data_IF_919094364378
#
_entry.id   IF_919094364378
#
_cell.length_a   1.000
_cell.length_b   1.000
_cell.length_c   1.000
_cell.angle_alpha   90.00
_cell.angle_beta   90.00
_cell.angle_gamma   90.00
#
_symmetry.space_group_name_H-M   'P 1'
#
loop_
_entity.id
_entity.type
_entity.pdbx_description
1 polymer ?
#
# COMPACT_ATOMS: atom_id res chain seq x y z
N UNK A 1 -34.98 -21.54 -5.58
CA UNK A 1 -35.21 -20.12 -5.98
C UNK A 1 -33.82 -19.84 -5.28
N UNK A 2 -32.80 -19.88 -5.89
CA UNK A 2 -31.78 -19.29 -5.00
C UNK A 2 -31.35 -17.86 -5.05
N UNK A 3 -31.62 -17.20 -3.66
CA UNK A 3 -31.31 -15.96 -3.98
C UNK A 3 -30.54 -15.37 -4.42
N UNK A 4 -30.38 -14.70 -5.38
CA UNK A 4 -29.20 -13.99 -5.85
C UNK A 4 -28.38 -13.31 -4.78
N UNK A 5 -27.36 -14.15 -4.33
CA UNK A 5 -26.14 -13.32 -3.03
C UNK A 5 -25.66 -12.01 -3.70
N UNK A 6 -26.11 -11.29 -3.55
CA UNK A 6 -25.66 -9.70 -3.77
C UNK A 6 -24.06 -9.81 -3.21
N UNK A 7 -23.08 -9.41 -3.87
CA UNK A 7 -21.98 -9.43 -4.08
C UNK A 7 -21.69 -7.75 -2.90
N UNK A 8 -20.89 -8.62 -2.05
CA UNK A 8 -20.09 -6.78 -1.36
C UNK A 8 -19.43 -5.70 -2.25
N UNK A 9 -19.62 -6.23 -3.88
CA UNK A 9 -18.60 -5.44 -4.30
C UNK A 9 -20.25 -4.85 -5.28
N UNK A 10 -21.11 -5.40 -5.38
CA UNK A 10 -22.65 -4.70 -5.92
C UNK A 10 -23.01 -4.14 -4.60
N UNK A 11 -22.92 -4.35 -3.31
CA UNK A 11 -23.51 -3.06 -2.36
C UNK A 11 -22.78 -1.93 -2.30
N UNK A 12 -21.62 -1.71 -1.97
CA UNK A 12 -20.39 -1.27 -2.51
C UNK A 12 -20.87 -0.17 -3.71
N UNK A 13 -21.07 -0.41 -4.99
CA UNK A 13 -21.11 0.04 -5.94
C UNK A 13 -22.36 1.03 -5.81
N UNK A 14 -23.89 0.41 -5.50
CA UNK A 14 -24.70 1.32 -4.94
C UNK A 14 -24.77 2.39 -4.23
N UNK A 15 -23.65 2.04 -3.34
CA UNK A 15 -23.65 3.03 -2.32
C UNK A 15 -22.31 4.20 -2.71
N UNK A 16 -21.44 4.21 -3.45
CA UNK A 16 -20.69 5.00 -4.51
C UNK A 16 -21.52 5.75 -5.03
N UNK A 17 -22.72 5.13 -5.96
CA UNK A 17 -23.74 5.73 -6.64
C UNK A 17 -24.49 6.56 -6.68
N UNK A 18 -25.13 6.50 -4.86
CA UNK A 18 -25.93 6.95 -4.16
C UNK A 18 -25.25 8.17 -3.20
N UNK A 19 -23.77 8.11 -3.04
CA UNK A 19 -22.86 8.60 -2.46
C UNK A 19 -23.43 9.00 -1.02
N UNK A 20 -24.04 7.74 -0.60
CA UNK A 20 -24.49 7.58 0.97
C UNK A 20 -23.03 7.04 1.81
N UNK A 21 -23.08 6.85 3.11
CA UNK A 21 -22.49 6.26 4.31
C UNK A 21 -22.10 4.84 3.58
N UNK A 22 -20.75 4.44 4.02
CA UNK A 22 -20.45 2.70 3.76
C UNK A 22 -20.38 2.49 5.35
N UNK A 23 -20.96 1.10 5.49
CA UNK A 23 -20.79 0.64 6.46
C UNK A 23 -19.31 0.06 6.99
N UNK A 24 -19.14 0.09 8.29
CA UNK A 24 -17.46 -0.40 8.04
C UNK A 24 -17.50 -2.06 8.24
N UNK A 25 -18.50 -2.89 8.75
CA UNK A 25 -18.84 -4.00 8.34
C UNK A 25 -18.76 -4.51 6.88
N UNK A 26 -19.35 -4.01 5.91
CA UNK A 26 -19.05 -4.09 4.70
C UNK A 26 -17.92 -4.07 4.08
N UNK A 27 -16.23 -3.10 4.84
CA UNK A 27 -14.96 -2.87 4.37
C UNK A 27 -14.64 -4.07 5.20
N UNK A 28 -14.69 -4.32 6.39
CA UNK A 28 -14.20 -5.49 6.96
C UNK A 28 -14.70 -6.64 6.27
N UNK A 29 -15.55 -6.73 5.50
CA UNK A 29 -16.39 -7.79 5.04
C UNK A 29 -15.45 -8.32 3.51
N UNK A 30 -14.86 -6.93 3.15
CA UNK A 30 -13.90 -6.92 1.57
C UNK A 30 -13.07 -6.95 2.23
N UNK A 31 -12.24 -6.34 3.02
CA UNK A 31 -11.03 -6.76 3.78
C UNK A 31 -10.25 -8.11 3.81
N UNK A 32 -11.60 -9.03 4.49
CA UNK A 32 -11.02 -10.42 4.41
C UNK A 32 -11.56 -10.91 3.70
N UNK A 33 -12.26 -10.73 2.01
CA UNK A 33 -12.25 -11.77 1.37
C UNK A 33 -11.22 -12.15 0.61
N UNK A 34 -11.08 -13.48 -0.10
CA UNK A 34 -9.96 -13.95 -0.45
C UNK A 34 -10.22 -13.61 -2.28
N UNK A 35 -11.45 -12.86 -2.56
CA UNK A 35 -10.95 -11.82 -3.57
C UNK A 35 -10.36 -10.49 -3.77
N UNK A 36 -9.42 -10.76 -4.81
CA UNK A 36 -8.78 -9.32 -5.03
C UNK A 36 -9.13 -8.20 -5.61
N UNK A 37 -10.13 -8.48 -5.84
CA UNK A 37 -11.12 -7.05 -6.54
C UNK A 37 -11.71 -6.46 -5.00
N UNK A 38 -12.43 -7.57 -4.09
CA UNK A 38 -13.06 -6.91 -3.16
C UNK A 38 -11.96 -6.24 -2.48
N UNK A 39 -10.64 -6.94 -1.83
CA UNK A 39 -9.92 -6.18 -1.17
C UNK A 39 -9.50 -4.87 -2.01
N UNK A 40 -8.77 -4.95 -3.04
CA UNK A 40 -9.07 -3.49 -3.71
C UNK A 40 -10.02 -2.40 -3.53
N UNK A 41 -11.09 -2.67 -3.56
CA UNK A 41 -12.61 -2.22 -3.28
C UNK A 41 -12.41 -1.64 -1.67
N UNK A 42 -12.02 -2.26 -0.98
CA UNK A 42 -11.86 -2.28 0.64
C UNK A 42 -10.65 -1.24 0.73
N UNK A 43 -9.36 -1.46 -0.09
CA UNK A 43 -8.14 -0.89 -0.34
C UNK A 43 -8.80 0.90 -0.24
N UNK A 44 -9.26 0.52 -1.36
CA UNK A 44 -10.05 2.18 -2.42
C UNK A 44 -11.02 2.91 -1.10
N UNK A 45 -11.83 2.34 -0.94
CA UNK A 45 -12.74 2.93 0.34
C UNK A 45 -12.05 3.10 2.00
N UNK A 46 -10.61 2.83 2.35
CA UNK A 46 -9.86 3.39 3.10
C UNK A 46 -9.10 4.60 2.84
N UNK A 47 -8.68 4.78 1.56
CA UNK A 47 -7.71 5.46 1.23
C UNK A 47 -8.69 6.78 1.15
N UNK A 48 -9.56 7.04 -0.05
CA UNK A 48 -10.62 7.83 -0.88
C UNK A 48 -11.29 8.06 -0.15
N UNK A 49 -12.18 7.28 0.70
CA UNK A 49 -13.58 7.28 1.28
C UNK A 49 -13.25 7.02 2.52
N UNK A 50 -12.46 7.46 3.50
CA UNK A 50 -12.23 7.29 4.91
C UNK A 50 -13.61 7.54 6.06
N UNK A 51 -13.83 8.84 5.22
CA UNK A 51 -14.59 9.90 6.35
C UNK A 51 -16.37 9.61 5.83
N UNK A 52 -16.68 8.54 4.99
CA UNK A 52 -17.86 7.84 4.61
C UNK A 52 -18.24 6.81 5.17
N UNK A 53 -16.84 5.79 5.69
CA UNK A 53 -17.11 4.48 6.50
C UNK A 53 -17.17 5.05 7.96
N UNK A 54 -18.70 4.13 8.48
CA UNK A 54 -19.47 4.48 10.00
C UNK A 54 -19.90 3.30 10.44
N UNK A 55 -19.75 2.55 11.40
CA UNK A 55 -18.84 3.54 12.57
C UNK A 55 -17.26 3.96 11.84
N UNK A 56 -16.76 5.23 12.02
CA UNK A 56 -15.28 5.00 11.87
C UNK A 56 -14.54 4.30 12.19
N UNK A 57 -13.89 3.79 11.48
CA UNK A 57 -12.60 2.51 11.51
C UNK A 57 -11.16 3.15 12.07
N UNK A 58 -10.63 2.30 12.97
CA UNK A 58 -9.92 2.37 13.56
C UNK A 58 -7.75 2.54 12.89
N UNK A 59 -7.04 3.44 12.77
CA UNK A 59 -5.91 3.28 11.65
C UNK A 59 -5.53 1.90 11.99
N UNK A 60 -4.70 1.32 12.93
CA UNK A 60 -4.26 0.80 13.94
C UNK A 60 -5.05 -0.87 13.65
N UNK A 61 -6.34 -0.87 13.30
CA UNK A 61 -7.61 -2.04 12.90
C UNK A 61 -6.86 -2.07 11.28
N UNK A 62 -6.50 -1.25 10.48
CA UNK A 62 -6.93 -1.41 9.10
C UNK A 62 -5.17 -1.57 8.76
N UNK A 63 -4.57 -0.78 9.46
CA UNK A 63 -3.03 -0.89 8.55
C UNK A 63 -2.79 -1.87 8.35
N UNK A 64 -2.87 -3.03 9.04
CA UNK A 64 -1.97 -4.60 8.23
C UNK A 64 -2.97 -4.73 7.08
N UNK A 65 -3.94 -4.67 7.21
CA UNK A 65 -4.47 -4.98 5.67
C UNK A 65 -3.83 -4.50 4.69
N UNK A 66 -3.74 -3.03 4.79
CA UNK A 66 -3.38 -2.09 4.03
C UNK A 66 -1.89 -1.73 3.32
N UNK A 67 -0.83 -2.69 4.24
CA UNK A 67 0.44 -2.97 4.45
C UNK A 67 0.49 -4.31 3.47
N UNK A 68 -0.33 -5.38 3.47
CA UNK A 68 -0.30 -6.64 3.15
C UNK A 68 -1.33 -6.36 1.51
N UNK A 69 -2.10 -5.35 1.44
CA UNK A 69 -3.12 -5.02 -0.05
C UNK A 69 -1.38 -4.95 -1.17
N UNK A 70 -1.35 -3.72 -0.71
CA UNK A 70 0.27 -2.82 -1.65
C UNK A 70 1.23 -4.14 -1.54
N UNK A 71 1.68 -4.76 -0.58
CA UNK A 71 2.76 -5.27 -0.83
C UNK A 71 2.48 -6.47 -1.68
N UNK A 72 1.28 -6.78 -1.64
CA UNK A 72 0.83 -7.79 -2.83
C UNK A 72 0.90 -7.44 -4.29
N UNK A 73 0.19 -6.18 -4.05
CA UNK A 73 -0.08 -5.80 -5.41
C UNK A 73 1.71 -5.44 -6.06
N UNK A 74 2.15 -5.66 -5.61
CA UNK A 74 3.79 -5.38 -5.90
C UNK A 74 3.96 -6.79 -6.24
N UNK A 75 4.09 -7.88 -5.44
CA UNK A 75 4.67 -9.32 -5.72
C UNK A 75 3.94 -9.76 -6.75
N UNK A 76 2.44 -9.59 -6.75
CA UNK A 76 1.35 -10.28 -7.41
C UNK A 76 0.86 -9.95 -8.23
N UNK A 77 1.48 -9.25 -9.18
CA UNK A 77 0.46 -7.49 -9.93
C UNK A 77 -0.39 -8.77 -10.62
N UNK A 78 -1.78 -7.49 -10.66
CA UNK A 78 -2.87 -7.94 -11.53
C UNK A 78 -2.64 -7.35 -13.09
N UNK A 79 -2.48 -8.40 -13.65
CA UNK A 79 -2.11 -7.68 -15.57
C UNK A 79 -3.35 -7.23 -16.56
N UNK A 80 -4.65 -7.93 -15.25
CA UNK A 80 -5.71 -8.41 -16.63
C UNK A 80 -6.68 -7.37 -15.40
N UNK A 81 -6.42 -6.69 -15.03
CA UNK A 81 -7.54 -5.53 -14.53
C UNK A 81 -8.82 -4.92 -15.51
N UNK A 82 -10.10 -5.51 -14.47
CA UNK A 82 -10.96 -4.35 -16.09
C UNK A 82 -10.55 -2.86 -15.61
N UNK A 83 -11.03 -2.03 -16.81
CA UNK A 83 -11.30 -0.75 -16.42
C UNK A 83 -11.95 -0.09 -15.34
N UNK A 84 -13.00 -0.89 -14.93
CA UNK A 84 -13.38 -0.79 -13.18
C UNK A 84 -12.81 -0.92 -11.82
N UNK A 85 -11.72 -1.95 -12.44
CA UNK A 85 -11.33 -2.63 -11.22
C UNK A 85 -10.61 -1.01 -10.44
N UNK A 86 -10.31 -1.06 -8.84
CA UNK A 86 -9.51 -0.53 -8.22
C UNK A 86 -8.24 -1.34 -7.79
N UNK A 87 -7.87 -2.15 -8.46
CA UNK A 87 -6.79 -2.83 -8.49
C UNK A 87 -5.62 -2.04 -8.85
N UNK A 88 -4.88 -1.97 -8.28
CA UNK A 88 -3.25 -1.42 -8.58
C UNK A 88 -2.43 -2.33 -8.99
N UNK A 89 -1.46 -1.46 -10.34
CA UNK A 89 -0.48 -1.70 -10.59
C UNK A 89 0.68 -1.97 -9.64
N UNK A 90 1.88 -2.22 -9.84
CA UNK A 90 3.17 -2.61 -8.55
C UNK A 90 3.52 -1.25 -8.37
N UNK A 91 3.32 -0.43 -9.54
CA UNK A 91 4.32 1.04 -9.23
C UNK A 91 3.38 1.79 -8.89
N UNK A 92 2.02 1.82 -9.17
CA UNK A 92 0.98 2.55 -8.01
C UNK A 92 0.74 2.39 -6.35
N UNK A 93 0.98 0.38 -6.44
CA UNK A 93 1.08 -0.35 -5.40
C UNK A 93 2.28 0.73 -4.45
N UNK A 94 3.79 0.88 -5.09
CA UNK A 94 4.84 1.48 -4.42
C UNK A 94 4.58 2.61 -4.27
N UNK A 95 3.86 3.42 -5.26
CA UNK A 95 4.19 5.16 -4.78
C UNK A 95 3.08 5.09 -3.51
N UNK A 96 1.87 4.40 -3.22
CA UNK A 96 1.14 4.68 -2.29
C UNK A 96 1.77 3.90 -1.02
N UNK A 97 3.00 3.12 -0.78
CA UNK A 97 3.59 2.77 0.10
C UNK A 97 4.24 4.04 0.81
N UNK A 98 5.04 4.42 -0.36
CA UNK A 98 5.75 6.14 -0.24
C UNK A 98 4.75 7.21 0.43
N UNK A 99 3.56 7.30 0.07
CA UNK A 99 2.69 7.92 0.83
C UNK A 99 2.07 7.86 1.88
N UNK A 100 2.31 6.56 2.20
CA UNK A 100 1.96 6.27 3.61
C UNK A 100 3.34 6.37 4.70
N UNK A 101 4.49 6.20 4.25
CA UNK A 101 6.05 6.31 4.86
C UNK A 101 6.16 7.96 5.32
N UNK A 102 5.71 8.96 3.96
CA UNK A 102 5.71 10.31 4.08
C UNK A 102 4.94 10.37 5.44
N UNK A 103 3.17 10.21 5.01
CA UNK A 103 2.30 10.49 5.80
C UNK A 103 2.26 10.49 7.41
N UNK A 104 3.30 9.07 7.95
CA UNK A 104 3.10 8.70 8.87
C UNK A 104 4.42 8.57 9.49
N UNK A 105 5.42 9.24 9.51
CA UNK A 105 6.86 9.00 9.79
C UNK A 105 7.07 10.64 11.00
N UNK A 106 6.15 11.29 10.99
CA UNK A 106 5.42 12.47 12.58
C UNK A 106 5.08 11.89 13.32
N UNK A 107 4.18 11.52 12.83
CA UNK A 107 2.99 10.64 13.48
C UNK A 107 3.16 10.01 15.38
N UNK A 108 2.72 10.47 16.09
CA UNK A 108 2.83 10.27 17.25
C UNK A 108 2.60 7.98 17.41
N UNK A 109 2.16 7.64 16.49
CA UNK A 109 1.77 6.11 16.70
C UNK A 109 2.01 5.58 15.73
N UNK A 110 3.33 6.12 14.62
CA UNK A 110 3.46 5.96 13.15
C UNK A 110 4.97 4.81 13.59
N UNK A 111 5.31 5.00 14.49
CA UNK A 111 6.63 4.19 14.98
C UNK A 111 6.91 2.55 14.77
N UNK A 112 6.21 2.43 15.25
CA UNK A 112 5.87 0.55 15.39
C UNK A 112 5.32 0.07 13.70
N UNK A 113 4.23 1.01 13.31
CA UNK A 113 3.82 0.61 11.84
C UNK A 113 4.52 0.59 10.92
N UNK A 114 5.38 1.72 11.07
CA UNK A 114 6.37 2.09 9.77
C UNK A 114 7.90 0.96 10.30
N UNK A 115 7.68 0.31 11.30
CA UNK A 115 8.76 -0.15 11.99
C UNK A 115 7.95 -1.77 11.03
N UNK A 116 6.86 -2.45 11.41
CA UNK A 116 6.32 -3.70 10.51
C UNK A 116 6.34 -3.26 8.88
N UNK A 117 6.05 -2.07 8.09
CA UNK A 117 6.15 -1.75 7.10
C UNK A 117 7.34 -2.06 6.28
N UNK A 118 8.30 -1.26 6.86
CA UNK A 118 10.02 -1.58 6.61
C UNK A 118 10.31 -3.02 6.38
N UNK A 119 9.42 -3.93 7.47
CA UNK A 119 10.23 -5.11 7.46
C UNK A 119 9.23 -6.34 6.15
N UNK A 120 8.31 -5.65 5.94
CA UNK A 120 7.56 -6.34 4.91
C UNK A 120 7.94 -5.84 3.29
N UNK A 121 8.55 -4.65 3.55
CA UNK A 121 8.90 -4.69 2.06
C UNK A 121 10.81 -4.96 2.67
N UNK A 122 11.51 -4.95 2.86
CA UNK A 122 12.64 -5.72 3.37
C UNK A 122 12.43 -6.98 2.58
N UNK A 123 11.48 -7.78 3.21
CA UNK A 123 11.25 -9.12 2.77
C UNK A 123 10.39 -9.20 1.42
N UNK A 124 9.75 -8.38 0.87
CA UNK A 124 9.30 -8.53 -0.34
C UNK A 124 10.47 -8.21 -1.81
N UNK A 125 11.47 -7.21 -0.76
CA UNK A 125 12.54 -7.05 -2.01
C UNK A 125 13.28 -8.57 -1.85
N UNK A 126 13.82 -9.15 -0.89
CA UNK A 126 14.73 -9.98 -0.54
C UNK A 126 14.19 -11.33 -1.22
N UNK A 127 12.75 -11.87 -0.83
CA UNK A 127 11.63 -12.81 -1.40
C UNK A 127 11.45 -12.89 -2.99
N UNK A 128 11.52 -11.46 -3.67
CA UNK A 128 11.45 -11.33 -4.74
C UNK A 128 12.61 -11.38 -6.19
N UNK A 129 11.53 -11.80 -7.16
CA UNK A 129 12.60 -11.64 -8.33
C UNK A 129 13.40 -10.28 -8.91
N UNK A 130 13.53 -10.31 -9.79
CA UNK A 130 14.41 -8.73 -10.67
C UNK A 130 13.25 -7.73 -11.05
N UNK A 131 12.05 -8.24 -11.05
CA UNK A 131 10.96 -7.28 -11.41
C UNK A 131 10.21 -6.72 -10.48
N UNK A 132 10.12 -7.63 -9.61
CA UNK A 132 9.60 -7.02 -7.88
C UNK A 132 10.80 -5.96 -7.62
N UNK A 133 12.18 -6.76 -7.46
CA UNK A 133 13.14 -5.85 -6.71
C UNK A 133 13.26 -4.93 -7.64
N UNK A 134 13.28 -4.68 -8.99
CA UNK A 134 13.33 -3.09 -9.31
C UNK A 134 12.06 -2.66 -9.32
N UNK A 135 10.63 -3.19 -9.00
CA UNK A 135 9.68 -1.70 -8.80
C UNK A 135 9.82 -1.35 -7.04
N UNK A 136 10.24 -2.08 -6.18
CA UNK A 136 10.97 -1.86 -4.89
C UNK A 136 11.98 -0.45 -5.05
N UNK A 137 12.84 -0.68 -5.93
CA UNK A 137 14.34 0.11 -5.84
C UNK A 137 13.75 1.67 -6.73
N UNK A 138 13.05 1.65 -8.04
CA UNK A 138 12.42 2.49 -8.80
C UNK A 138 11.16 3.33 -8.30
N UNK A 139 10.39 2.20 -8.08
CA UNK A 139 9.16 2.80 -7.86
C UNK A 139 8.79 3.37 -6.26
N UNK A 140 9.83 3.17 -5.34
CA UNK A 140 9.42 3.76 -3.54
C UNK A 140 10.62 3.66 -3.21
N UNK A 141 12.18 3.45 -3.38
CA UNK A 141 12.91 3.56 -2.41
C UNK A 141 14.04 4.44 -3.17
N UNK A 142 13.92 5.21 -4.14
CA UNK A 142 14.45 6.17 -4.71
C UNK A 142 13.84 7.26 -4.49
N UNK A 143 12.46 7.58 -4.22
CA UNK A 143 11.55 8.72 -4.05
C UNK A 143 11.47 8.36 -2.72
N UNK A 144 11.63 7.23 -1.75
CA UNK A 144 11.63 7.39 -0.05
C UNK A 144 13.14 8.30 0.20
N UNK A 145 13.97 8.20 -0.22
CA UNK A 145 15.51 8.52 -0.01
C UNK A 145 15.63 10.23 -0.35
N UNK A 146 14.13 10.70 -1.68
CA UNK A 146 14.29 12.02 -1.94
C UNK A 146 13.83 12.61 -0.48
N UNK A 147 13.37 11.97 0.77
CA UNK A 147 13.17 12.84 1.72
C UNK A 147 14.43 12.33 2.83
N UNK A 148 14.91 13.70 3.36
CA UNK A 148 16.44 13.15 4.48
C UNK A 148 16.15 12.50 5.50
N UNK A 149 15.10 12.59 5.53
CA UNK A 149 14.35 12.17 7.43
C UNK A 149 13.70 11.22 7.02
N UNK A 150 13.57 10.41 5.97
CA UNK A 150 13.44 8.68 5.52
C UNK A 150 14.50 8.20 5.58
N UNK A 151 15.47 8.44 5.05
CA UNK A 151 17.04 8.05 5.08
C UNK A 151 17.53 7.16 6.10
N UNK A 152 17.28 7.27 7.49
CA UNK A 152 17.78 6.52 8.30
C UNK A 152 17.04 5.24 8.50
N UNK A 153 16.03 5.44 8.04
CA UNK A 153 14.94 3.72 8.18
C UNK A 153 15.52 2.93 6.69
N UNK A 154 16.13 3.31 5.96
CA UNK A 154 16.91 2.14 5.11
C UNK A 154 18.45 2.12 5.45
N UNK A 155 19.33 2.69 6.34
CA UNK A 155 20.39 3.18 6.51
C UNK A 155 20.66 1.50 6.42
N UNK A 156 20.57 0.18 6.74
CA UNK A 156 20.45 -0.90 7.06
C UNK A 156 20.71 -1.95 5.71
N UNK A 157 20.04 -0.85 4.59
CA UNK A 157 20.33 -2.08 3.29
C UNK A 157 21.73 -1.63 2.60
N UNK A 158 22.47 -0.64 2.88
CA UNK A 158 23.74 -0.44 2.74
C UNK A 158 24.91 -1.51 3.24
N UNK A 159 24.30 -2.19 3.98
CA UNK A 159 25.55 -3.38 4.87
C UNK A 159 25.09 -4.61 4.49
N UNK A 160 23.87 -4.72 3.91
CA UNK A 160 23.06 -5.99 3.78
C UNK A 160 23.20 -6.18 1.91
N UNK A 161 24.35 -7.59 1.62
CA UNK A 161 24.94 -8.00 0.79
C UNK A 161 24.06 -7.78 -0.65
N UNK A 162 22.87 -8.24 -0.45
CA UNK A 162 21.64 -8.58 -1.33
C UNK A 162 20.97 -7.16 -1.98
N UNK A 163 20.52 -5.80 -0.95
CA UNK A 163 20.44 -4.93 -1.13
C UNK A 163 21.43 -3.68 -1.23
N UNK A 164 22.57 -3.84 -0.97
CA UNK A 164 23.40 -2.67 -1.29
C UNK A 164 23.37 -1.85 -2.47
N UNK A 165 23.34 -2.52 -3.75
CA UNK A 165 23.31 -1.99 -4.89
C UNK A 165 22.10 -1.25 -5.08
N UNK A 166 20.81 -1.88 -4.98
CA UNK A 166 19.84 -1.10 -5.56
C UNK A 166 19.17 0.59 -4.45
N UNK A 167 20.17 0.25 -3.06
CA UNK A 167 20.32 1.67 -1.97
C UNK A 167 21.08 2.22 -2.43
N UNK A 168 22.13 2.01 -3.28
CA UNK A 168 23.39 2.94 -3.41
C UNK A 168 22.94 3.46 -4.69
N UNK A 169 22.21 2.94 -5.46
CA UNK A 169 21.39 3.41 -6.68
C UNK A 169 20.49 4.94 -6.44
N UNK A 170 19.54 4.23 -5.16
CA UNK A 170 18.37 5.21 -4.85
C UNK A 170 19.05 5.41 -4.45
N UNK A 171 20.12 5.79 -3.42
CA UNK A 171 20.89 7.18 -2.78
C UNK A 171 21.12 8.44 -3.16
N UNK A 172 21.73 7.75 -4.86
CA UNK A 172 22.16 8.38 -6.05
C UNK A 172 20.69 9.55 -6.03
N UNK A 173 20.14 8.55 -6.41
CA UNK A 173 18.97 9.65 -7.41
C UNK A 173 18.68 10.16 -6.18
N UNK A 174 17.80 10.08 -4.89
CA UNK A 174 17.78 10.51 -3.73
C UNK A 174 18.35 11.86 -3.15
N UNK A 175 19.63 11.77 -3.91
CA UNK A 175 20.12 12.90 -3.53
C UNK A 175 20.45 13.80 -4.38
N UNK A 176 20.13 13.65 -5.77
CA UNK A 176 19.88 14.39 -7.36
C UNK A 176 18.54 15.15 -7.23
N UNK A 177 17.60 14.51 -6.61
CA UNK A 177 16.13 14.89 -6.17
C UNK A 177 15.65 15.19 -4.88
N UNK A 178 16.97 15.85 -4.03
CA UNK A 178 16.17 16.24 -2.96
C UNK A 178 15.69 17.07 -2.47
N UNK A 179 14.10 16.45 -1.64
CA UNK A 179 12.78 17.66 -0.94
C UNK A 179 13.49 18.28 -0.09
N UNK A 180 13.71 20.00 -0.03
CA UNK A 180 14.01 20.78 1.30
C UNK A 180 12.51 20.71 1.56
N UNK A 181 12.84 20.43 2.88
CA UNK A 181 11.42 20.59 3.65
C UNK A 181 11.59 22.10 4.05
#
# INVERSE_FOLDING_TARGET
MDAEEFSNRDQLREMLEANTKIPARLVESLMSSDDREENADAYYCLSQLWKRIQPEMEVWFTAPFVFDFLIRSITEPHENADFNSNALSSYEAARNLLGILVGWFDHPQGETMIADLIKRIDRAFLDGDKSIRLCIETGFLEHALEYPQLRPLFAHWSDHPEMRDAHTHALEWGLAHEHTQ
#
